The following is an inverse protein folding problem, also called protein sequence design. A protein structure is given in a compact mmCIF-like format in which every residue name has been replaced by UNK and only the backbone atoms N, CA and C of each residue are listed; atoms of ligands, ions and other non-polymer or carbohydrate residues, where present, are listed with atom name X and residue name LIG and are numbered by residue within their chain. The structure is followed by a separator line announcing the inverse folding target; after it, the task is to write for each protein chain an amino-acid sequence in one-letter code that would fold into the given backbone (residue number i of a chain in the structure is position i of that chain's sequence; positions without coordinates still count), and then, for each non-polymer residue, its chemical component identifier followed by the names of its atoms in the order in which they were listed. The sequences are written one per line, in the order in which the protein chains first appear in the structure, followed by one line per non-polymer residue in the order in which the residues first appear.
data_IF_257145597581
#
_entry.id   IF_257145597581
#
_cell.length_a   1.000
_cell.length_b   1.000
_cell.length_c   1.000
_cell.angle_alpha   90.00
_cell.angle_beta   90.00
_cell.angle_gamma   90.00
#
_symmetry.space_group_name_H-M   'P 1'
#
loop_
_entity.id
_entity.type
_entity.pdbx_description
1 polymer ?
#
# COMPACT_ATOMS: atom_id res chain seq x y z
N UNK A 1 70.64 61.41 64.25
CA UNK A 1 70.07 61.34 62.66
C UNK A 1 69.32 59.44 62.56
N UNK A 2 68.31 59.36 62.51
CA UNK A 2 67.42 58.69 62.55
C UNK A 2 65.91 58.43 62.32
N UNK A 3 65.22 59.33 62.78
CA UNK A 3 64.06 59.26 62.50
C UNK A 3 63.38 59.63 60.89
N UNK A 4 64.21 60.91 60.25
CA UNK A 4 64.24 61.13 59.40
C UNK A 4 64.62 60.43 57.60
N UNK A 5 64.96 58.74 57.73
CA UNK A 5 65.48 58.06 57.42
C UNK A 5 64.64 57.11 57.75
N UNK A 6 63.65 56.50 58.64
CA UNK A 6 63.16 55.96 58.98
C UNK A 6 61.39 55.86 58.35
N UNK A 7 61.22 57.13 57.97
CA UNK A 7 60.20 57.41 57.69
C UNK A 7 60.17 57.67 55.86
N UNK A 8 61.10 58.07 55.44
CA UNK A 8 61.49 57.98 54.05
C UNK A 8 61.54 56.54 53.59
N UNK A 9 61.58 55.31 54.80
CA UNK A 9 62.15 54.09 54.33
C UNK A 9 60.40 53.34 54.26
N UNK A 10 60.04 53.36 55.19
CA UNK A 10 58.42 53.31 55.39
C UNK A 10 57.30 53.28 54.10
N UNK A 11 57.62 54.77 53.73
CA UNK A 11 57.09 55.34 52.44
C UNK A 11 57.33 54.90 51.05
N UNK A 12 58.88 54.80 51.20
CA UNK A 12 59.18 53.50 49.91
C UNK A 12 58.40 52.53 49.52
N UNK A 13 58.36 51.58 51.10
CA UNK A 13 57.50 50.21 51.25
C UNK A 13 56.40 50.50 50.75
N UNK A 14 55.54 51.53 51.55
CA UNK A 14 54.21 51.45 51.01
C UNK A 14 53.70 52.15 49.62
N UNK A 15 54.73 52.74 48.89
CA UNK A 15 55.00 52.88 47.85
C UNK A 15 55.23 51.63 46.54
N UNK A 16 56.08 50.94 47.21
CA UNK A 16 56.43 49.89 45.94
C UNK A 16 54.75 48.36 46.53
N UNK A 17 54.78 48.40 47.94
CA UNK A 17 54.06 47.82 48.06
C UNK A 17 52.38 48.16 46.94
N UNK A 18 52.12 49.44 47.18
CA UNK A 18 51.16 49.62 46.54
C UNK A 18 50.92 50.04 44.73
N UNK A 19 52.62 49.89 44.22
CA UNK A 19 52.73 49.45 42.38
C UNK A 19 52.46 48.60 42.53
N UNK A 20 52.65 47.09 43.26
CA UNK A 20 52.87 45.78 42.89
C UNK A 20 51.42 45.52 43.34
N UNK A 21 50.64 45.85 44.17
CA UNK A 21 49.14 45.88 44.21
C UNK A 21 48.52 46.06 43.06
N UNK A 22 48.66 47.23 42.31
CA UNK A 22 47.96 48.11 41.42
C UNK A 22 48.00 47.23 39.85
N UNK A 23 49.59 46.91 39.85
CA UNK A 23 49.80 46.09 38.77
C UNK A 23 49.67 44.50 38.43
N UNK A 24 48.80 43.83 39.55
CA UNK A 24 48.90 42.56 39.86
C UNK A 24 47.28 43.01 40.09
N UNK A 25 46.32 43.57 40.42
CA UNK A 25 45.30 44.04 39.90
C UNK A 25 44.85 44.16 38.60
N UNK A 26 45.74 44.93 38.00
CA UNK A 26 45.90 45.27 36.66
C UNK A 26 46.17 43.73 35.52
N UNK A 27 46.79 42.77 35.63
CA UNK A 27 46.75 42.00 35.40
C UNK A 27 45.82 41.32 35.64
N UNK A 28 44.93 40.69 36.99
CA UNK A 28 44.12 40.06 36.72
C UNK A 28 42.50 40.57 36.04
N UNK A 29 42.62 41.94 35.90
CA UNK A 29 41.31 42.55 35.02
C UNK A 29 41.71 42.21 33.60
N UNK A 30 42.91 42.34 33.35
CA UNK A 30 43.22 42.04 31.91
C UNK A 30 43.10 40.17 31.86
N UNK A 31 43.28 38.89 32.60
CA UNK A 31 43.22 38.12 32.56
C UNK A 31 41.50 37.68 32.44
N UNK A 32 40.94 38.67 33.39
CA UNK A 32 39.58 38.35 33.39
C UNK A 32 38.81 38.63 31.69
N UNK A 33 38.96 39.42 31.22
CA UNK A 33 39.06 40.47 29.77
C UNK A 33 39.40 39.82 28.89
N UNK A 34 40.80 38.59 29.13
CA UNK A 34 40.97 37.86 27.65
C UNK A 34 40.31 36.77 28.05
N UNK A 35 40.10 35.73 29.03
CA UNK A 35 38.69 34.94 29.42
C UNK A 35 37.25 34.72 29.14
N UNK A 36 36.83 36.50 29.43
CA UNK A 36 35.44 36.91 28.64
C UNK A 36 35.25 36.48 27.41
N UNK A 37 36.19 36.76 26.85
CA UNK A 37 36.75 37.59 25.20
C UNK A 37 36.78 35.95 24.32
N UNK A 38 37.41 35.52 24.94
CA UNK A 38 37.65 33.94 24.76
C UNK A 38 36.24 33.00 24.59
N UNK A 39 35.30 32.89 26.29
CA UNK A 39 34.67 32.66 26.18
C UNK A 39 33.02 33.15 25.24
N UNK A 40 33.07 34.24 24.63
CA UNK A 40 32.10 35.13 24.02
C UNK A 40 32.65 34.26 22.85
N UNK A 41 33.92 34.13 22.28
CA UNK A 41 34.38 33.79 20.69
C UNK A 41 33.45 32.30 20.49
N UNK A 42 34.03 31.37 21.42
CA UNK A 42 33.57 30.24 21.74
C UNK A 42 32.15 30.04 21.59
N UNK A 43 31.34 30.79 22.38
CA UNK A 43 29.79 30.78 22.48
C UNK A 43 29.43 30.95 20.81
N UNK A 44 30.11 32.30 20.40
CA UNK A 44 29.52 32.67 18.81
C UNK A 44 30.01 31.54 17.76
N UNK A 45 30.73 30.97 18.16
CA UNK A 45 30.87 29.49 17.13
C UNK A 45 30.45 28.60 17.05
N UNK A 46 29.90 28.23 18.65
CA UNK A 46 29.26 27.05 19.08
C UNK A 46 27.93 27.37 18.26
N UNK A 47 27.13 28.40 18.39
CA UNK A 47 25.85 29.48 17.80
C UNK A 47 26.18 28.77 15.96
N UNK A 48 27.12 29.49 15.47
CA UNK A 48 26.99 29.02 14.30
C UNK A 48 27.03 27.44 14.23
N UNK A 49 27.61 26.79 14.36
CA UNK A 49 27.31 25.15 14.35
C UNK A 49 25.76 24.82 14.89
N UNK A 50 25.86 25.50 15.67
CA UNK A 50 24.46 24.42 15.76
C UNK A 50 23.22 25.34 14.85
N UNK A 51 23.37 26.52 14.54
CA UNK A 51 22.64 26.59 13.39
C UNK A 51 22.85 26.19 11.87
N UNK A 52 23.81 25.80 11.69
CA UNK A 52 24.41 24.93 10.61
C UNK A 52 23.91 23.64 11.00
N UNK A 53 23.94 23.20 12.26
CA UNK A 53 23.44 21.75 12.35
C UNK A 53 21.68 21.40 12.40
N UNK A 54 21.24 22.47 12.34
CA UNK A 54 19.55 22.88 12.90
C UNK A 54 19.00 22.72 11.15
N UNK A 55 19.82 23.58 10.67
CA UNK A 55 19.39 23.94 9.19
C UNK A 55 19.15 22.84 8.14
N UNK A 56 20.72 22.21 8.28
CA UNK A 56 20.68 20.59 7.52
C UNK A 56 19.69 19.76 8.22
N UNK A 57 19.76 19.44 9.72
CA UNK A 57 18.77 18.65 10.08
C UNK A 57 17.31 19.01 9.13
N UNK A 58 17.11 20.07 9.29
CA UNK A 58 15.68 20.55 8.57
C UNK A 58 15.72 20.74 7.10
N UNK A 59 16.53 20.72 6.12
CA UNK A 59 16.39 20.41 4.82
C UNK A 59 16.52 18.53 4.73
N UNK A 60 17.28 18.05 5.69
CA UNK A 60 17.19 16.33 5.52
C UNK A 60 15.82 16.08 5.36
N UNK A 61 15.14 16.60 6.71
CA UNK A 61 14.00 16.22 7.21
C UNK A 61 12.52 16.40 5.74
N UNK A 62 13.22 18.22 5.31
CA UNK A 62 11.93 18.47 4.00
C UNK A 62 12.53 17.02 2.95
N UNK A 63 13.58 16.99 2.85
CA UNK A 63 13.84 15.96 1.41
C UNK A 63 13.00 14.48 1.21
N UNK A 64 13.00 14.10 3.09
CA UNK A 64 12.51 12.76 3.60
C UNK A 64 11.42 13.13 3.20
N UNK A 65 10.53 13.69 3.75
CA UNK A 65 9.26 14.39 3.37
C UNK A 65 8.49 14.59 2.15
N UNK A 66 9.07 15.03 1.36
CA UNK A 66 9.12 15.01 0.00
C UNK A 66 8.77 13.84 -0.54
N UNK A 67 9.93 12.62 -0.23
CA UNK A 67 10.29 11.37 -1.02
C UNK A 67 8.90 10.51 -0.13
N UNK A 68 8.67 10.99 1.21
CA UNK A 68 7.90 10.12 1.96
C UNK A 68 6.28 10.60 1.31
N UNK A 69 6.28 11.62 0.69
CA UNK A 69 4.95 12.08 0.22
C UNK A 69 4.39 11.38 -1.01
N UNK A 70 5.61 11.52 -2.32
CA UNK A 70 5.55 11.13 -3.52
C UNK A 70 5.33 9.57 -3.36
N UNK A 71 5.96 8.60 -2.25
CA UNK A 71 5.71 7.65 -2.29
C UNK A 71 4.31 7.43 -2.07
N UNK A 72 3.42 8.09 -0.26
CA UNK A 72 2.02 8.33 -0.44
C UNK A 72 1.15 8.13 -1.50
N UNK A 73 1.63 9.01 -2.78
CA UNK A 73 0.58 9.70 -3.74
C UNK A 73 0.59 8.25 -4.44
N UNK A 74 1.73 7.68 -5.05
CA UNK A 74 2.27 6.64 -5.53
C UNK A 74 0.88 5.74 -4.97
N UNK A 75 0.96 5.09 -3.51
CA UNK A 75 0.51 3.69 -3.31
C UNK A 75 -1.16 4.34 -3.10
N UNK A 76 -1.60 5.80 -2.92
CA UNK A 76 -2.97 5.79 -3.19
C UNK A 76 -3.69 5.23 -4.99
N UNK A 77 -2.87 6.03 -5.59
CA UNK A 77 -3.17 5.82 -6.93
C UNK A 77 -3.33 4.20 -7.11
N UNK A 78 -1.76 3.27 -6.70
CA UNK A 78 -2.34 1.70 -6.91
C UNK A 78 -3.01 1.13 -6.24
N UNK A 79 -3.52 1.68 -5.20
CA UNK A 79 -4.70 1.21 -4.87
C UNK A 79 -6.20 1.36 -4.85
N UNK A 80 -5.88 2.82 -5.65
CA UNK A 80 -7.39 3.34 -6.21
C UNK A 80 -7.69 2.81 -7.59
N UNK A 81 -6.51 1.86 -8.24
CA UNK A 81 -6.59 1.18 -9.89
C UNK A 81 -6.82 -0.66 -9.11
N UNK A 82 -6.17 -0.55 -7.97
CA UNK A 82 -6.80 -2.72 -7.42
C UNK A 82 -8.04 -2.41 -7.15
N UNK A 83 -8.73 -1.02 -6.66
CA UNK A 83 -9.59 -1.41 -5.98
C UNK A 83 -10.46 -0.86 -7.24
N UNK A 84 -10.99 -0.46 -7.95
CA UNK A 84 -11.32 -0.51 -9.61
C UNK A 84 -11.72 -2.02 -10.60
N UNK A 85 -10.28 -2.58 -10.16
CA UNK A 85 -10.02 -3.61 -10.84
C UNK A 85 -11.11 -4.87 -10.18
N UNK A 86 -11.03 -4.91 -9.10
CA UNK A 86 -12.01 -5.51 -7.93
C UNK A 86 -13.54 -5.22 -8.64
N UNK A 87 -14.13 -4.14 -8.44
CA UNK A 87 -14.85 -3.46 -8.88
C UNK A 87 -15.26 -3.88 -10.37
N UNK A 88 -14.64 -3.96 -11.17
CA UNK A 88 -14.90 -4.69 -12.53
C UNK A 88 -15.21 -6.04 -12.60
N UNK A 89 -13.86 -7.09 -11.34
CA UNK A 89 -14.62 -8.41 -11.57
C UNK A 89 -15.92 -8.56 -10.96
N UNK A 90 -15.95 -8.16 -10.12
CA UNK A 90 -17.29 -7.99 -9.52
C UNK A 90 -18.91 -7.72 -9.80
N UNK A 91 -18.35 -6.60 -10.64
CA UNK A 91 -19.42 -6.45 -12.22
C UNK A 91 -19.77 -7.82 -13.11
N UNK A 92 -18.95 -8.39 -13.55
CA UNK A 92 -18.37 -9.32 -14.29
C UNK A 92 -19.04 -10.30 -14.08
N UNK A 93 -18.61 -10.93 -12.43
CA UNK A 93 -18.75 -12.17 -12.03
C UNK A 93 -20.95 -12.08 -12.11
N UNK A 94 -21.12 -10.71 -11.57
CA UNK A 94 -23.01 -10.34 -11.44
C UNK A 94 -22.93 -11.00 -12.93
N UNK A 95 -22.74 -9.95 -13.89
CA UNK A 95 -23.63 -9.91 -15.42
C UNK A 95 -23.31 -11.43 -15.80
N UNK A 96 -21.85 -12.52 -16.18
CA UNK A 96 -21.82 -13.76 -16.19
C UNK A 96 -23.32 -14.51 -15.62
N UNK A 97 -23.14 -14.55 -14.40
CA UNK A 97 -24.64 -14.99 -13.57
C UNK A 97 -25.88 -14.89 -13.59
N UNK A 98 -25.79 -13.53 -13.87
CA UNK A 98 -27.62 -13.48 -14.67
C UNK A 98 -27.96 -13.59 -16.06
N UNK A 99 -26.30 -13.68 -16.60
CA UNK A 99 -26.12 -14.67 -18.31
C UNK A 99 -26.85 -15.93 -18.12
N UNK A 100 -26.93 -16.42 -16.69
CA UNK A 100 -27.61 -17.67 -17.37
C UNK A 100 -28.80 -17.59 -17.11
N UNK A 101 -29.36 -17.56 -17.85
CA UNK A 101 -30.72 -17.87 -18.54
C UNK A 101 -31.24 -18.98 -18.81
N UNK A 102 -32.58 -19.12 -18.49
CA UNK A 102 -33.34 -20.36 -19.01
C UNK A 102 -32.87 -20.77 -20.45
N UNK A 103 -33.19 -19.85 -21.46
CA UNK A 103 -32.87 -19.73 -22.74
C UNK A 103 -30.91 -20.17 -23.12
N UNK A 104 -30.34 -20.22 -22.00
CA UNK A 104 -28.71 -20.23 -22.45
C UNK A 104 -28.60 -21.45 -21.97
N UNK A 105 -29.12 -22.20 -20.83
CA UNK A 105 -29.02 -23.13 -20.50
C UNK A 105 -29.26 -24.23 -21.00
N UNK A 106 -30.89 -24.22 -22.17
CA UNK A 106 -31.66 -24.76 -23.39
C UNK A 106 -30.54 -24.90 -24.29
N UNK A 107 -29.70 -23.66 -24.90
CA UNK A 107 -28.69 -23.92 -25.83
C UNK A 107 -27.63 -24.80 -25.83
N UNK A 108 -27.11 -24.42 -24.48
CA UNK A 108 -25.94 -25.08 -24.19
C UNK A 108 -26.13 -26.20 -23.96
N UNK A 109 -26.69 -26.84 -23.41
CA UNK A 109 -27.48 -28.49 -23.11
C UNK A 109 -27.59 -28.80 -24.10
N UNK A 110 -28.63 -28.64 -25.33
CA UNK A 110 -28.46 -29.38 -26.43
C UNK A 110 -27.44 -29.17 -27.62
N UNK A 111 -26.78 -28.07 -26.93
CA UNK A 111 -25.20 -28.92 -27.60
C UNK A 111 -24.32 -29.32 -26.94
N UNK A 112 -24.31 -29.61 -26.26
CA UNK A 112 -23.35 -30.38 -24.92
C UNK A 112 -24.08 -32.16 -25.37
N UNK A 113 -25.31 -32.23 -25.31
CA UNK A 113 -26.19 -33.35 -26.11
C UNK A 113 -25.20 -33.84 -27.19
N UNK A 114 -25.80 -33.00 -28.34
CA UNK A 114 -25.32 -32.79 -29.76
C UNK A 114 -23.94 -33.76 -30.13
N UNK A 115 -22.75 -32.91 -29.51
CA UNK A 115 -21.94 -32.78 -28.97
C UNK A 115 -21.13 -34.46 -28.41
N UNK A 116 -21.65 -34.67 -26.94
CA UNK A 116 -21.50 -35.52 -26.53
C UNK A 116 -22.08 -37.08 -26.72
N UNK A 117 -23.41 -37.37 -26.98
CA UNK A 117 -24.08 -38.26 -27.65
C UNK A 117 -24.82 -38.99 -26.22
N UNK A 118 -24.58 -39.91 -26.42
CA UNK A 118 -25.29 -41.10 -25.19
C UNK A 118 -24.64 -40.92 -24.01
N UNK A 119 -25.18 -41.57 -23.04
CA UNK A 119 -24.86 -41.34 -21.65
C UNK A 119 -23.92 -40.46 -21.03
N UNK A 120 -24.93 -39.44 -21.20
CA UNK A 120 -24.28 -38.19 -20.48
C UNK A 120 -25.44 -38.03 -19.43
N UNK A 121 -25.14 -37.38 -17.95
CA UNK A 121 -26.02 -37.00 -16.89
C UNK A 121 -25.13 -35.50 -16.87
N UNK A 122 -26.63 -34.47 -16.74
CA UNK A 122 -26.27 -33.15 -16.52
C UNK A 122 -27.02 -32.95 -14.99
N UNK A 123 -25.99 -31.91 -14.29
CA UNK A 123 -26.83 -31.62 -13.27
C UNK A 123 -26.92 -30.05 -13.02
N UNK A 124 -28.02 -29.55 -12.41
CA UNK A 124 -28.22 -28.13 -12.49
C UNK A 124 -27.86 -27.65 -11.07
N UNK A 125 -28.12 -26.45 -11.00
CA UNK A 125 -28.09 -26.16 -8.73
C UNK A 125 -29.35 -26.52 -8.83
N UNK A 126 -29.30 -27.17 -7.34
CA UNK A 126 -30.89 -27.07 -6.77
C UNK A 126 -31.98 -26.05 -6.85
N UNK A 127 -31.55 -24.87 -6.66
CA UNK A 127 -32.34 -23.57 -6.78
C UNK A 127 -32.99 -23.44 -8.11
N UNK A 128 -32.80 -24.18 -9.05
CA UNK A 128 -33.22 -24.38 -10.24
C UNK A 128 -34.74 -23.99 -10.34
N UNK A 129 -35.23 -22.93 -10.66
CA UNK A 129 -36.85 -23.16 -11.01
C UNK A 129 -37.40 -24.41 -11.68
N UNK A 130 -37.96 -24.87 -11.59
CA UNK A 130 -38.80 -26.45 -11.01
C UNK A 130 -39.20 -26.19 -13.04
N UNK A 131 -39.87 -24.52 -13.63
CA UNK A 131 -40.44 -24.88 -14.74
C UNK A 131 -39.08 -24.70 -15.86
N UNK A 132 -38.04 -24.27 -15.38
CA UNK A 132 -36.76 -23.75 -16.09
C UNK A 132 -36.39 -25.91 -16.50
N UNK A 133 -36.13 -26.57 -15.65
CA UNK A 133 -35.81 -27.40 -15.91
C UNK A 133 -36.28 -28.58 -16.15
N UNK A 134 -38.19 -28.23 -16.35
CA UNK A 134 -39.19 -28.73 -17.07
C UNK A 134 -38.92 -28.51 -18.54
N UNK A 135 -38.62 -27.03 -18.81
CA UNK A 135 -38.56 -26.78 -20.11
C UNK A 135 -37.23 -27.17 -21.08
N UNK A 136 -35.86 -27.63 -19.87
CA UNK A 136 -34.62 -28.24 -20.51
C UNK A 136 -35.07 -29.58 -20.75
N UNK A 137 -35.98 -30.39 -19.97
CA UNK A 137 -36.29 -32.06 -20.18
C UNK A 137 -37.04 -31.55 -21.85
N UNK A 138 -37.94 -30.84 -22.32
CA UNK A 138 -38.99 -30.90 -23.23
C UNK A 138 -38.05 -30.24 -24.42
N UNK A 139 -36.81 -29.88 -24.13
CA UNK A 139 -35.86 -29.17 -25.45
C UNK A 139 -35.17 -30.75 -25.63
N UNK A 140 -34.79 -31.01 -25.00
CA UNK A 140 -34.01 -32.37 -24.80
C UNK A 140 -34.41 -33.09 -25.68
N UNK A 141 -36.16 -33.84 -25.22
CA UNK A 141 -36.93 -34.94 -25.49
C UNK A 141 -37.02 -34.49 -26.84
N UNK A 142 -36.68 -33.54 -27.51
CA UNK A 142 -36.79 -33.58 -29.08
C UNK A 142 -35.33 -34.13 -30.02
N UNK A 143 -34.12 -34.44 -28.96
CA UNK A 143 -32.59 -34.98 -29.38
C UNK A 143 -33.15 -36.59 -29.71
N UNK A 144 -32.27 -37.08 -30.12
CA UNK A 144 -32.23 -38.42 -29.99
C UNK A 144 -31.86 -39.47 -29.10
N UNK A 145 -31.03 -38.70 -27.51
CA UNK A 145 -30.70 -39.67 -26.83
C UNK A 145 -31.05 -38.11 -25.65
N UNK A 146 -31.67 -39.28 -24.32
CA UNK A 146 -32.70 -38.06 -23.22
C UNK A 146 -31.76 -38.09 -22.09
N UNK A 147 -30.31 -37.33 -22.17
CA UNK A 147 -29.87 -37.63 -21.09
C UNK A 147 -30.58 -37.82 -19.47
N UNK A 148 -29.66 -38.04 -18.57
CA UNK A 148 -30.34 -37.97 -16.84
C UNK A 148 -30.35 -36.27 -16.53
N UNK A 149 -31.43 -35.75 -16.24
CA UNK A 149 -31.45 -34.61 -15.55
C UNK A 149 -31.69 -34.45 -13.92
N UNK A 150 -30.36 -34.43 -12.87
CA UNK A 150 -30.37 -34.30 -11.61
C UNK A 150 -30.24 -32.81 -11.26
N UNK A 151 -30.49 -32.70 -9.85
CA UNK A 151 -30.58 -31.39 -9.46
C UNK A 151 -28.99 -31.56 -8.53
N UNK A 152 -28.43 -30.48 -8.01
CA UNK A 152 -27.03 -31.01 -7.35
C UNK A 152 -26.97 -29.43 -5.84
N UNK A 153 -26.98 -29.87 -4.86
CA UNK A 153 -27.10 -28.83 -3.81
C UNK A 153 -25.40 -28.19 -3.95
N UNK A 154 -24.64 -28.77 -4.08
CA UNK A 154 -23.47 -28.19 -4.05
C UNK A 154 -22.87 -27.30 -4.92
N UNK A 155 -23.51 -27.22 -6.10
CA UNK A 155 -23.75 -26.49 -7.54
C UNK A 155 -24.38 -25.02 -7.26
N UNK A 156 -24.04 -24.04 -7.04
CA UNK A 156 -24.37 -22.59 -7.01
C UNK A 156 -24.95 -21.83 -8.30
N UNK A 157 -24.26 -21.84 -9.12
CA UNK A 157 -24.42 -21.30 -10.34
C UNK A 157 -23.90 -22.49 -11.55
N UNK A 158 -24.53 -22.41 -12.88
CA UNK A 158 -24.16 -23.10 -13.74
C UNK A 158 -24.43 -24.31 -14.13
N UNK A 159 -23.70 -25.83 -14.65
CA UNK A 159 -23.82 -26.80 -14.55
C UNK A 159 -23.18 -27.80 -14.73
N UNK A 160 -23.40 -28.96 -14.25
CA UNK A 160 -22.05 -29.92 -14.35
C UNK A 160 -22.68 -31.25 -15.42
N UNK A 161 -21.39 -31.21 -16.17
CA UNK A 161 -21.63 -32.56 -17.35
C UNK A 161 -21.12 -33.85 -17.14
N UNK A 162 -21.49 -34.88 -16.98
CA UNK A 162 -20.95 -35.85 -16.48
C UNK A 162 -21.09 -37.46 -17.73
N UNK A 163 -19.55 -37.76 -18.18
CA UNK A 163 -19.67 -39.04 -19.03
C UNK A 163 -19.73 -39.97 -18.41
N UNK A 164 -20.62 -41.05 -18.51
CA UNK A 164 -21.20 -41.93 -17.21
C UNK A 164 -20.31 -43.01 -18.33
N UNK A 165 -20.07 -43.55 -19.43
CA UNK A 165 -19.59 -44.21 -20.18
C UNK A 165 -17.26 -44.21 -19.89
N UNK A 166 -17.44 -42.61 -19.83
CA UNK A 166 -16.01 -42.72 -20.06
C UNK A 166 -15.28 -42.49 -18.30
N UNK A 167 -16.37 -41.99 -17.30
CA UNK A 167 -16.26 -41.47 -16.11
C UNK A 167 -15.81 -40.36 -15.42
N UNK A 168 -15.79 -39.12 -16.86
CA UNK A 168 -15.06 -37.97 -16.71
C UNK A 168 -16.02 -37.41 -15.85
N UNK A 169 -16.58 -35.97 -15.29
CA UNK A 169 -17.04 -34.80 -14.98
C UNK A 169 -16.57 -33.48 -15.31
N UNK A 170 -17.12 -32.50 -15.56
CA UNK A 170 -16.67 -31.24 -15.61
C UNK A 170 -18.02 -30.06 -15.05
N UNK A 171 -17.58 -29.27 -14.64
CA UNK A 171 -18.53 -28.53 -14.09
C UNK A 171 -17.85 -27.19 -14.70
N UNK A 172 -19.16 -26.44 -15.29
CA UNK A 172 -19.17 -25.15 -16.13
C UNK A 172 -19.57 -24.56 -15.26
N UNK A 173 -19.51 -23.56 -14.11
CA UNK A 173 -19.26 -22.42 -13.10
C UNK A 173 -19.98 -21.22 -13.38
N UNK A 174 -20.38 -20.01 -13.43
CA UNK A 174 -20.70 -18.82 -13.65
C UNK A 174 -18.99 -17.95 -12.96
N UNK A 175 -18.59 -18.43 -11.94
CA UNK A 175 -17.12 -18.37 -11.44
C UNK A 175 -15.81 -18.45 -12.08
N UNK A 176 -16.08 -19.74 -12.56
CA UNK A 176 -14.98 -20.35 -13.39
C UNK A 176 -15.18 -19.43 -15.15
N UNK A 177 -16.46 -19.18 -15.63
CA UNK A 177 -16.31 -18.12 -16.86
C UNK A 177 -15.69 -17.30 -16.04
N UNK A 178 -16.24 -16.34 -15.27
CA UNK A 178 -15.92 -15.16 -14.74
C UNK A 178 -14.45 -14.70 -14.78
N UNK A 179 -13.61 -15.70 -13.96
CA UNK A 179 -12.37 -15.93 -13.75
C UNK A 179 -11.61 -16.15 -15.14
N UNK A 180 -11.86 -17.12 -16.27
CA UNK A 180 -11.78 -17.26 -17.77
C UNK A 180 -11.12 -15.68 -18.26
N UNK A 181 -12.89 -15.30 -18.07
CA UNK A 181 -12.68 -14.04 -18.75
C UNK A 181 -12.15 -12.66 -18.41
N UNK A 182 -11.88 -12.95 -16.83
CA UNK A 182 -11.19 -11.72 -16.48
C UNK A 182 -9.34 -12.13 -16.28
N UNK A 183 -9.29 -13.37 -16.50
CA UNK A 183 -7.49 -13.23 -17.03
C UNK A 183 -7.37 -12.59 -18.53
N UNK A 184 -8.51 -12.80 -19.61
CA UNK A 184 -8.15 -12.22 -20.66
C UNK A 184 -8.80 -10.72 -20.54
N UNK A 185 -9.95 -10.05 -19.53
CA UNK A 185 -10.32 -8.52 -19.71
C UNK A 185 -9.43 -7.68 -18.64
N UNK A 186 -8.54 -8.29 -17.65
CA UNK A 186 -7.73 -7.92 -17.01
C UNK A 186 -7.17 -6.66 -17.62
N UNK A 187 -5.85 -7.33 -18.42
CA UNK A 187 -4.97 -6.72 -18.74
C UNK A 187 -5.66 -5.10 -19.53
N UNK A 188 -6.95 -5.31 -20.19
CA UNK A 188 -7.43 -4.28 -21.54
C UNK A 188 -8.00 -3.55 -20.55
N UNK A 189 -8.39 -3.55 -19.16
CA UNK A 189 -8.50 -2.50 -17.80
C UNK A 189 -7.77 -2.21 -17.81
N UNK A 190 -6.63 -2.84 -17.05
CA UNK A 190 -5.39 -2.19 -17.25
C UNK A 190 -5.04 -1.08 -17.85
N UNK A 191 -4.99 -1.21 -19.48
CA UNK A 191 -4.46 -0.11 -20.10
C UNK A 191 -5.67 0.53 -20.47
N UNK A 192 -7.62 0.48 -20.00
CA UNK A 192 -8.18 2.08 -19.96
C UNK A 192 -7.95 2.79 -19.08
N UNK A 193 -7.31 2.10 -18.05
CA UNK A 193 -6.53 2.70 -16.41
C UNK A 193 -5.39 3.30 -16.85
N UNK A 194 -4.87 2.75 -18.16
CA UNK A 194 -3.41 3.97 -18.11
C UNK A 194 -3.41 4.77 -19.19
N UNK A 195 -4.84 5.04 -19.73
CA UNK A 195 -4.88 6.05 -20.48
C UNK A 195 -5.23 7.17 -19.81
N UNK A 196 -3.42 8.30 -20.13
CA UNK A 196 -3.80 9.57 -20.43
C UNK A 196 -3.88 10.01 -21.55
#
# INVERSE_FOLDING_TARGET
MSEHTLDGLIAKVKSEAIEASEKEAQKIIADAKHKAQQLLSKAEADKVVLLDEAQAKADALLDKGKVALNQAARDVQISVKNDIQKLFKSVLETEIKDGFTPELYVKVISKVIDQLGSHVSIALPADTKEDLVNAIKQSVAKSKTVPEIITKHNLLSGLSVTKTDEGWSYEITAEEIADLLNQHLSNKWVELLRND
#
